data_IF_236411679909
#
_entry.id   IF_236411679909
#
_cell.length_a   1.000
_cell.length_b   1.000
_cell.length_c   1.000
_cell.angle_alpha   90.00
_cell.angle_beta   90.00
_cell.angle_gamma   90.00
#
_symmetry.space_group_name_H-M   'P 1'
#
loop_
_entity.id
_entity.type
_entity.pdbx_description
1 polymer ?
#
# COMPACT_ATOMS: atom_id res chain seq x y z
N UNK A 1 9.40 -3.54 -3.19
CA UNK A 1 8.38 -4.54 -1.91
C UNK A 1 8.48 -4.21 -0.62
N UNK A 2 7.26 -3.95 -0.62
CA UNK A 2 6.24 -3.38 0.77
C UNK A 2 5.67 -4.09 1.95
N UNK A 3 6.45 -4.63 3.14
CA UNK A 3 6.31 -5.30 4.12
C UNK A 3 5.74 -4.61 5.60
N UNK A 4 4.93 -5.40 6.00
CA UNK A 4 4.79 -4.72 7.92
C UNK A 4 3.85 -3.18 7.08
N UNK A 5 3.13 -3.04 5.91
CA UNK A 5 2.83 -1.65 5.98
C UNK A 5 1.96 -0.77 7.14
N UNK A 6 0.59 -1.79 7.35
CA UNK A 6 0.06 -1.36 8.73
C UNK A 6 0.31 -1.06 9.75
N UNK A 7 1.59 -1.97 10.29
CA UNK A 7 1.96 -1.90 11.76
C UNK A 7 0.94 -2.32 12.62
N UNK A 8 0.61 -3.69 12.40
CA UNK A 8 -0.93 -4.62 13.22
C UNK A 8 -1.54 -3.44 13.32
N UNK A 9 -2.45 -2.70 11.88
CA UNK A 9 -3.22 -1.53 11.95
C UNK A 9 -3.44 -0.50 12.92
N UNK A 10 -1.78 0.25 13.48
CA UNK A 10 -1.74 1.33 13.76
C UNK A 10 -1.65 2.07 13.27
N UNK A 11 -1.76 2.05 11.46
CA UNK A 11 -1.10 2.56 10.16
C UNK A 11 -2.71 2.23 9.57
N UNK A 12 -3.56 3.62 9.01
CA UNK A 12 -4.47 3.09 8.23
C UNK A 12 -4.20 2.45 6.84
N UNK A 13 -4.83 1.91 6.13
CA UNK A 13 -4.80 1.51 4.83
C UNK A 13 -4.43 2.45 3.85
N UNK A 14 -5.77 3.55 3.43
CA UNK A 14 -5.18 4.76 2.94
C UNK A 14 -3.82 5.47 3.02
N UNK A 15 -3.20 5.57 4.06
CA UNK A 15 -2.02 6.17 4.48
C UNK A 15 -0.81 4.76 3.93
N UNK A 16 -0.62 3.31 4.67
CA UNK A 16 -0.09 2.92 4.41
C UNK A 16 0.39 2.49 2.97
N UNK A 17 -0.66 2.34 2.33
CA UNK A 17 -0.50 1.86 1.06
C UNK A 17 -0.31 3.11 -0.04
N UNK A 18 -0.78 4.01 0.14
CA UNK A 18 -0.52 5.34 -1.00
C UNK A 18 1.02 5.54 -0.56
N UNK A 19 1.52 5.58 0.79
CA UNK A 19 3.33 5.79 1.05
C UNK A 19 3.82 4.65 0.64
N UNK A 20 3.69 3.39 0.30
CA UNK A 20 4.43 2.02 0.12
C UNK A 20 4.64 2.34 -1.42
N UNK A 21 3.18 2.86 -2.38
CA UNK A 21 3.72 2.75 -3.57
C UNK A 21 4.26 3.66 -4.35
N UNK A 22 4.28 5.01 -3.01
CA UNK A 22 4.90 6.21 -3.72
C UNK A 22 6.07 6.39 -3.80
N UNK A 23 6.81 5.49 -2.69
CA UNK A 23 8.13 5.25 -2.33
C UNK A 23 8.30 3.73 -3.56
N UNK A 24 8.21 3.77 -4.17
CA UNK A 24 8.14 2.46 -5.05
C UNK A 24 8.43 1.43 -4.91
N UNK A 25 7.65 0.93 -4.33
CA UNK A 25 7.30 -0.81 -3.90
C UNK A 25 6.11 -1.14 -5.49
N UNK A 26 6.68 -2.29 -5.95
CA UNK A 26 5.86 -2.47 -6.70
C UNK A 26 4.58 -3.55 -6.48
N UNK A 27 4.81 -3.90 -5.42
CA UNK A 27 3.55 -4.71 -4.28
C UNK A 27 4.05 -4.85 -2.85
N UNK A 28 2.81 -5.21 -2.07
CA UNK A 28 2.92 -5.07 -0.97
C UNK A 28 2.56 -6.49 -0.19
N UNK A 29 2.67 -7.02 0.99
CA UNK A 29 2.66 -7.90 1.45
C UNK A 29 1.57 -7.27 3.02
N UNK A 30 0.59 -7.79 3.32
CA UNK A 30 -0.39 -6.74 4.25
C UNK A 30 -1.38 -8.10 5.02
N UNK A 31 -1.37 -7.94 5.80
CA UNK A 31 -2.00 -8.69 7.34
C UNK A 31 -3.24 -8.08 7.09
N UNK A 32 -4.32 -8.38 7.11
CA UNK A 32 -5.89 -7.93 7.68
C UNK A 32 -6.62 -9.01 8.20
N UNK A 33 -7.85 -8.87 8.50
CA UNK A 33 -9.04 -9.86 8.86
C UNK A 33 -9.56 -9.95 7.73
N UNK A 34 -10.85 -10.87 7.40
CA UNK A 34 -11.53 -11.59 6.09
C UNK A 34 -12.64 -10.33 6.14
N UNK A 35 -12.87 -9.75 6.94
CA UNK A 35 -13.88 -8.81 6.77
C UNK A 35 -13.23 -7.38 6.46
N UNK A 36 -12.22 -7.25 6.59
CA UNK A 36 -11.39 -5.90 5.97
C UNK A 36 -11.23 -6.06 4.00
N UNK A 37 -11.09 -7.18 3.77
CA UNK A 37 -10.45 -7.97 2.38
C UNK A 37 -11.01 -6.87 1.55
N UNK A 38 -12.58 -6.18 1.24
CA UNK A 38 -12.82 -6.08 0.35
C UNK A 38 -12.87 -4.69 0.81
N UNK A 39 -12.99 -3.75 1.86
CA UNK A 39 -12.01 -2.13 1.89
C UNK A 39 -10.69 -2.24 1.63
N UNK A 40 -9.94 -3.28 2.02
CA UNK A 40 -8.83 -2.94 1.62
C UNK A 40 -8.11 -2.84 0.05
N UNK A 41 -8.76 -4.11 -0.69
CA UNK A 41 -8.58 -4.08 -2.11
C UNK A 41 -9.25 -2.97 -2.41
N UNK A 42 -10.64 -2.18 -2.60
CA UNK A 42 -10.95 -1.45 -3.01
C UNK A 42 -9.96 0.25 -2.79
N UNK A 43 -9.43 0.15 -1.69
CA UNK A 43 -8.67 1.12 -0.57
C UNK A 43 -7.29 1.45 -2.29
N UNK A 44 -6.87 0.17 -2.41
CA UNK A 44 -5.54 -0.04 -3.24
C UNK A 44 -5.85 0.09 -4.42
N UNK A 45 -6.88 0.15 -5.17
CA UNK A 45 -7.54 0.37 -6.50
C UNK A 45 -7.56 1.67 -6.66
N UNK A 46 -8.47 2.53 -5.76
CA UNK A 46 -8.34 3.92 -5.24
C UNK A 46 -6.80 4.64 -5.21
N UNK A 47 -6.15 3.47 -4.38
CA UNK A 47 -4.98 4.41 -4.44
C UNK A 47 -3.85 4.26 -5.60
N UNK A 48 -3.81 3.24 -6.24
CA UNK A 48 -3.63 2.57 -8.14
C UNK A 48 -3.77 4.03 -8.97
N UNK A 49 -5.05 4.01 -8.82
CA UNK A 49 -5.89 5.15 -9.98
C UNK A 49 -5.22 6.62 -9.74
N UNK A 50 -5.24 6.87 -8.19
CA UNK A 50 -4.72 8.00 -8.19
C UNK A 50 -3.21 8.70 -7.46
N UNK A 51 -2.25 7.42 -8.19
CA UNK A 51 -1.13 7.42 -8.14
C UNK A 51 -0.30 8.54 -8.51
N UNK A 52 0.32 9.46 -7.89
CA UNK A 52 1.03 10.82 -8.52
C UNK A 52 2.29 10.30 -7.85
N UNK A 53 3.67 10.99 -8.50
CA UNK A 53 5.15 11.08 -8.26
C UNK A 53 5.50 10.06 -7.59
N UNK A 54 5.21 8.91 -8.25
CA UNK A 54 6.11 7.50 -7.93
C UNK A 54 7.38 7.60 -7.62
N UNK A 55 8.25 7.52 -6.85
CA UNK A 55 9.92 7.59 -7.01
C UNK A 55 9.81 6.10 -6.86
N UNK A 56 10.75 5.45 -8.02
CA UNK A 56 11.21 4.20 -7.76
C UNK A 56 12.95 4.07 -8.62
N UNK A 57 13.89 4.53 -7.82
CA UNK A 57 15.46 4.40 -8.15
C UNK A 57 15.44 3.03 -8.81
N UNK A 58 16.32 3.68 -9.53
CA UNK A 58 16.87 1.99 -10.03
C UNK A 58 18.42 2.02 -9.62
N UNK A 59 18.67 1.13 -8.42
CA UNK A 59 20.04 -0.22 -7.67
C UNK A 59 20.46 -0.66 -8.92
N UNK A 60 21.10 -0.50 -9.77
CA UNK A 60 22.00 -1.24 -10.58
C UNK A 60 23.37 -2.52 -9.73
#
# INVERSE_FOLDING_TARGET
MGFKVLAAGAISPEDGFKWAFQNGADFICVGMFDFQIVNDVNITIDTLNNLQGRKREWYG
#
